data_IF_623091143714
#
_entry.id   IF_623091143714
#
_cell.length_a   1.000
_cell.length_b   1.000
_cell.length_c   1.000
_cell.angle_alpha   90.00
_cell.angle_beta   90.00
_cell.angle_gamma   90.00
#
_symmetry.space_group_name_H-M   'P 1'
#
loop_
_entity.id
_entity.type
_entity.pdbx_description
1 polymer ?
#
# COMPACT_ATOMS: atom_id res chain seq x y z
N UNK A 1 2.54 1.23 13.25
CA UNK A 1 1.48 1.09 12.28
C UNK A 1 -0.01 1.91 12.82
N UNK A 2 -0.38 3.29 12.14
CA UNK A 2 -0.85 3.68 12.64
C UNK A 2 -1.24 5.15 11.16
N UNK A 3 -0.63 5.42 10.27
CA UNK A 3 -0.69 6.30 9.34
C UNK A 3 -2.32 5.80 8.21
N UNK A 4 -2.60 4.59 8.02
CA UNK A 4 -3.52 4.00 7.11
C UNK A 4 -4.62 4.34 7.59
N UNK A 5 -5.02 3.92 9.03
CA UNK A 5 -5.63 3.73 9.95
C UNK A 5 -6.74 4.85 10.34
N UNK A 6 -5.45 6.11 10.29
CA UNK A 6 -5.68 7.30 10.33
C UNK A 6 -6.41 7.69 8.89
N UNK A 7 -6.14 7.41 8.10
CA UNK A 7 -6.21 7.81 6.29
C UNK A 7 -4.91 8.72 6.13
N UNK A 8 -3.88 9.18 7.07
CA UNK A 8 -2.85 10.20 7.42
C UNK A 8 -2.06 10.02 5.81
N UNK A 9 -2.21 10.29 4.88
CA UNK A 9 -1.37 9.78 3.35
C UNK A 9 0.09 10.42 3.45
N UNK A 10 0.28 11.89 4.18
CA UNK A 10 1.65 11.66 4.43
C UNK A 10 2.10 10.83 4.89
N UNK A 11 1.89 10.52 6.15
CA UNK A 11 2.07 9.24 7.09
C UNK A 11 2.10 7.83 6.68
N UNK A 12 1.37 7.56 5.69
CA UNK A 12 1.37 6.61 4.46
C UNK A 12 2.48 6.81 3.37
N UNK A 13 2.68 7.90 2.93
CA UNK A 13 3.62 8.19 2.06
C UNK A 13 5.56 7.85 2.47
N UNK A 14 5.47 7.86 3.85
CA UNK A 14 7.06 8.59 4.92
C UNK A 14 7.76 7.46 4.66
N UNK A 15 7.51 6.24 4.18
CA UNK A 15 8.21 4.98 4.12
C UNK A 15 8.73 4.72 2.91
N UNK A 16 8.33 5.01 1.74
CA UNK A 16 8.79 5.27 0.87
C UNK A 16 10.07 6.08 0.14
N UNK A 17 10.91 5.60 -0.66
CA UNK A 17 11.97 6.48 -1.25
C UNK A 17 11.11 7.78 -2.26
N UNK A 18 11.70 9.11 -2.69
CA UNK A 18 11.27 9.73 -3.37
C UNK A 18 10.68 9.18 -4.62
N UNK A 19 11.36 8.22 -5.15
CA UNK A 19 11.16 7.78 -6.44
C UNK A 19 10.66 6.46 -6.46
N UNK A 20 9.83 6.30 -5.43
CA UNK A 20 9.30 4.72 -5.38
C UNK A 20 8.18 4.54 -6.33
N UNK A 21 7.65 3.32 -6.71
CA UNK A 21 6.68 3.02 -7.84
C UNK A 21 5.77 2.35 -7.25
N UNK A 22 4.64 2.49 -7.07
CA UNK A 22 3.57 1.64 -6.46
C UNK A 22 2.60 1.11 -7.93
N UNK A 23 2.64 -0.48 -7.96
CA UNK A 23 1.54 -1.00 -8.95
C UNK A 23 0.36 -1.39 -7.94
N UNK A 24 -0.59 -0.94 -8.41
CA UNK A 24 -1.91 -1.39 -8.25
C UNK A 24 -3.25 -1.01 -8.87
N UNK A 25 -4.23 -2.25 -9.20
CA UNK A 25 -5.28 -1.55 -9.59
C UNK A 25 -5.42 -1.80 -11.45
N UNK A 26 -3.70 -2.44 -11.82
CA UNK A 26 -3.46 -2.44 -13.55
C UNK A 26 -2.72 -1.47 -13.67
N UNK A 27 -2.95 -0.06 -12.81
CA UNK A 27 -2.03 1.07 -12.99
C UNK A 27 -0.56 0.94 -12.45
N UNK A 28 0.25 1.91 -12.79
CA UNK A 28 1.77 2.75 -12.18
C UNK A 28 1.84 3.89 -11.78
N UNK A 29 1.96 4.39 -10.05
CA UNK A 29 2.16 5.44 -9.88
C UNK A 29 3.36 6.00 -9.29
N UNK A 30 4.42 6.99 -10.05
CA UNK A 30 5.40 7.13 -9.67
C UNK A 30 5.71 8.09 -8.45
N UNK A 31 6.98 7.86 -7.88
CA UNK A 31 6.83 8.91 -6.52
C UNK A 31 5.71 9.89 -5.91
N UNK A 32 5.84 10.91 -4.95
CA UNK A 32 5.05 10.84 -3.90
C UNK A 32 3.67 11.53 -4.83
N UNK A 33 3.65 12.11 -5.90
CA UNK A 33 2.50 12.68 -6.73
C UNK A 33 2.06 11.52 -6.92
N UNK A 34 2.18 10.73 -7.67
CA UNK A 34 1.53 9.37 -8.35
C UNK A 34 0.71 8.68 -7.35
N UNK A 35 1.68 8.36 -5.95
CA UNK A 35 0.97 7.80 -5.04
C UNK A 35 0.27 8.28 -3.88
N UNK A 36 0.10 9.13 -3.58
CA UNK A 36 -0.71 10.38 -3.04
C UNK A 36 -2.26 10.34 -3.59
N UNK A 37 -1.81 10.75 -5.11
CA UNK A 37 -3.56 10.64 -6.18
C UNK A 37 -4.01 8.95 -5.99
N UNK A 38 -3.02 8.32 -5.95
CA UNK A 38 -3.69 6.68 -6.05
C UNK A 38 -4.69 6.78 -4.16
N UNK A 39 -3.66 7.32 -3.03
CA UNK A 39 -4.23 7.12 -1.87
C UNK A 39 -5.77 8.15 -1.88
N UNK A 40 -5.78 9.39 -2.50
CA UNK A 40 -6.91 10.31 -2.30
C UNK A 40 -8.05 9.50 -3.01
N UNK A 41 -7.51 8.96 -4.48
CA UNK A 41 -8.81 8.81 -5.12
C UNK A 41 -9.58 7.32 -4.69
N UNK A 42 -8.59 6.20 -4.37
CA UNK A 42 -8.90 5.19 -4.19
C UNK A 42 -8.85 4.33 -2.23
N UNK A 43 -8.43 4.81 -1.76
CA UNK A 43 -7.86 4.90 0.04
C UNK A 43 -9.17 5.79 0.40
N UNK A 44 -9.10 6.33 0.73
CA UNK A 44 -9.13 7.64 1.19
C UNK A 44 -11.12 7.75 1.48
N UNK A 45 -11.47 7.71 -0.02
CA UNK A 45 -13.33 7.99 -0.05
C UNK A 45 -13.72 6.25 0.68
N UNK A 46 -13.15 5.17 0.58
CA UNK A 46 -13.47 4.13 0.83
C UNK A 46 -12.84 3.85 2.01
N UNK A 47 -12.30 4.30 2.85
CA UNK A 47 -11.72 4.53 4.25
C UNK A 47 -10.92 2.63 3.94
N UNK A 48 -10.16 2.45 3.33
CA UNK A 48 -9.70 1.39 2.76
C UNK A 48 -8.35 0.56 3.82
N UNK A 49 -8.82 0.51 4.94
CA UNK A 49 -8.23 0.07 6.01
C UNK A 49 -7.28 -1.62 6.36
N UNK A 50 -6.50 -1.48 5.30
CA UNK A 50 -5.48 -3.00 5.26
C UNK A 50 -4.95 -3.37 7.49
N UNK A 51 -5.33 -4.84 7.62
CA UNK A 51 -5.44 -5.37 8.56
C UNK A 51 -4.03 -6.05 8.49
N UNK A 52 -2.55 -6.28 8.02
CA UNK A 52 -1.88 -7.51 8.23
C UNK A 52 -1.88 -8.51 9.09
N UNK A 53 -2.17 -10.05 8.63
CA UNK A 53 -2.38 -11.14 9.30
C UNK A 53 -1.05 -12.13 8.90
N UNK A 54 -0.52 -12.06 8.17
CA UNK A 54 0.77 -12.88 7.68
C UNK A 54 1.84 -11.73 6.89
N UNK A 55 3.04 -12.35 7.34
CA UNK A 55 4.49 -11.90 6.41
C UNK A 55 5.50 -12.65 6.66
N UNK A 56 6.22 -12.74 4.93
CA UNK A 56 7.03 -13.42 4.82
C UNK A 56 7.93 -12.15 4.06
N UNK A 57 8.95 -13.48 3.80
CA UNK A 57 10.21 -13.06 3.05
C UNK A 57 10.76 -13.82 2.16
N UNK A 58 10.55 -13.58 0.39
CA UNK A 58 10.75 -13.77 -0.84
C UNK A 58 11.71 -13.15 -1.29
N UNK A 59 13.27 -13.97 -1.30
CA UNK A 59 14.20 -13.22 -1.89
C UNK A 59 14.76 -11.89 -0.98
N UNK A 60 14.50 -11.02 -2.09
CA UNK A 60 15.27 -9.12 -1.84
C UNK A 60 12.90 -8.47 -1.48
N UNK A 61 12.74 -9.57 -1.50
CA UNK A 61 10.47 -8.85 -1.40
C UNK A 61 10.32 -9.22 0.41
N UNK A 62 9.80 -8.13 0.69
CA UNK A 62 8.98 -8.47 1.80
C UNK A 62 7.66 -8.48 1.47
N UNK A 63 7.05 -9.60 1.63
CA UNK A 63 5.64 -10.21 1.29
C UNK A 63 4.57 -9.84 2.44
N UNK A 64 3.48 -9.24 2.43
CA UNK A 64 2.92 -9.11 3.46
C UNK A 64 0.90 -9.40 3.06
N UNK A 65 0.45 -10.19 3.49
CA UNK A 65 -1.19 -10.30 3.18
C UNK A 65 -2.05 -10.25 4.09
N UNK A 66 -3.16 -10.00 4.14
CA UNK A 66 -3.88 -9.72 5.34
C UNK A 66 -5.20 -9.12 4.18
N UNK A 67 -6.74 -9.38 5.25
CA UNK A 67 -8.15 -8.25 4.82
C UNK A 67 -7.41 -6.69 4.85
N UNK A 68 -8.22 -6.14 3.57
CA UNK A 68 -8.60 -4.62 3.95
C UNK A 68 -10.13 -4.33 4.30
N UNK A 69 -10.21 -3.37 4.74
CA UNK A 69 -11.69 -3.20 5.15
C UNK A 69 -11.76 -2.09 4.69
N UNK A 70 -12.92 -1.49 4.20
CA UNK A 70 -13.74 -0.20 4.14
C UNK A 70 -15.14 -0.14 3.04
N UNK A 71 -15.32 0.81 2.82
CA UNK A 71 -17.30 0.96 2.30
C UNK A 71 -16.62 0.81 0.69
N UNK A 72 -16.26 -0.43 0.15
CA UNK A 72 -16.29 -0.59 -1.24
C UNK A 72 -16.97 -2.14 -1.24
N UNK A 73 -17.57 -2.47 -2.11
CA UNK A 73 -18.35 -3.57 -2.12
C UNK A 73 -17.43 -4.90 -2.53
N UNK A 74 -17.78 -5.87 -1.44
CA UNK A 74 -17.11 -6.82 -1.48
C UNK A 74 -15.89 -7.02 -0.09
N UNK A 75 -15.92 -5.74 0.48
CA UNK A 75 -15.06 -5.81 1.54
C UNK A 75 -15.66 -6.91 2.76
N UNK A 76 -14.71 -7.34 3.85
CA UNK A 76 -13.45 -7.37 3.39
C UNK A 76 -12.71 -8.04 2.21
N UNK A 77 -11.77 -7.23 1.26
CA UNK A 77 -11.11 -8.02 0.66
C UNK A 77 -9.56 -8.39 0.56
N UNK A 78 -9.39 -9.84 0.66
CA UNK A 78 -7.37 -10.56 0.87
C UNK A 78 -6.94 -9.46 -0.53
N UNK A 79 -5.60 -9.43 0.09
CA UNK A 79 -4.68 -8.24 -0.09
C UNK A 79 -3.61 -8.88 0.08
N UNK A 80 -2.57 -8.91 -1.31
CA UNK A 80 -1.11 -9.19 -1.34
C UNK A 80 -0.24 -7.66 -1.49
N UNK A 81 0.37 -7.33 -0.78
CA UNK A 81 1.52 -6.60 -0.95
C UNK A 81 3.17 -6.47 -0.87
N UNK A 82 3.32 -6.65 -2.18
CA UNK A 82 4.64 -7.01 -2.31
C UNK A 82 5.57 -5.70 -2.55
N UNK A 83 6.73 -5.79 -1.19
CA UNK A 83 7.49 -4.73 -1.69
C UNK A 83 9.05 -4.83 -1.47
N UNK A 84 9.55 -4.07 -2.26
CA UNK A 84 10.69 -4.01 -3.01
C UNK A 84 11.45 -2.82 -2.01
N UNK A 85 12.75 -3.03 -0.62
CA UNK A 85 13.49 -2.35 0.23
C UNK A 85 14.58 -1.74 -0.72
N UNK A 86 14.86 -0.36 -0.50
CA UNK A 86 16.39 0.18 -0.83
C UNK A 86 16.62 0.87 0.46
N UNK A 87 17.81 0.67 1.57
CA UNK A 87 18.43 1.47 2.10
C UNK A 87 17.37 1.56 3.03
N UNK A 88 16.62 0.35 3.82
CA UNK A 88 15.63 0.82 4.76
C UNK A 88 13.92 0.91 4.56
N UNK A 89 14.13 1.69 2.94
CA UNK A 89 12.73 2.58 2.31
C UNK A 89 12.02 1.83 1.14
N UNK A 90 10.98 2.07 1.35
CA UNK A 90 10.43 1.37 0.31
C UNK A 90 10.69 1.63 -1.36
N UNK A 91 11.34 1.10 -2.02
CA UNK A 91 11.47 1.47 -3.10
C UNK A 91 10.26 1.04 -4.31
N UNK A 92 9.85 -0.52 -4.00
CA UNK A 92 8.59 -0.69 -4.71
C UNK A 92 7.54 -1.31 -4.07
N UNK A 93 6.43 -0.97 -4.24
CA UNK A 93 5.35 -1.99 -3.87
C UNK A 93 4.29 -2.04 -4.84
N UNK A 94 3.81 -3.75 -5.11
CA UNK A 94 3.16 -3.92 -5.74
C UNK A 94 1.95 -4.66 -4.82
N UNK A 95 0.57 -4.61 -5.38
CA UNK A 95 -1.00 -4.56 -4.88
C UNK A 95 -1.18 -5.48 -5.31
N UNK A 96 -1.64 -6.87 -5.32
CA UNK A 96 -2.95 -7.61 -5.86
C UNK A 96 -4.19 -8.29 -5.20
N UNK A 97 -5.08 -8.49 -5.56
CA UNK A 97 -6.24 -8.86 -4.67
C UNK A 97 -6.82 -9.89 -5.15
#
# INVERSE_FOLDING_TARGET
MAANARLDVDGMLSPFTRDAVLFADGGRHEGYAGMRALFEEAVIPVKAIFAPDAVRHEDDQVVVEGPAHGDFKGSPIRFTYRFTLENDAIKALEITA
#
